data_IF_085535324835
#
_entry.id   IF_085535324835
#
_cell.length_a   1.000
_cell.length_b   1.000
_cell.length_c   1.000
_cell.angle_alpha   90.00
_cell.angle_beta   90.00
_cell.angle_gamma   90.00
#
_symmetry.space_group_name_H-M   'P 1'
#
loop_
_entity.id
_entity.type
_entity.pdbx_description
1 polymer ?
#
# COMPACT_ATOMS: atom_id res chain seq x y z
N UNK A 1 -4.15 5.58 9.91
CA UNK A 1 -5.50 4.45 9.84
C UNK A 1 -5.35 2.97 9.61
N UNK A 2 -4.57 2.23 10.24
CA UNK A 2 -5.20 1.02 10.22
C UNK A 2 -6.62 0.48 9.77
N UNK A 3 -7.08 -0.42 9.19
CA UNK A 3 -8.58 -1.15 8.76
C UNK A 3 -9.14 -1.59 10.07
N UNK A 4 -9.85 -1.16 10.49
CA UNK A 4 -10.66 -1.53 11.92
C UNK A 4 -11.38 -2.64 11.37
N UNK A 5 -11.59 -3.19 12.13
CA UNK A 5 -12.54 -4.53 12.24
C UNK A 5 -13.11 -4.98 14.12
N UNK A 6 -13.85 -4.00 14.06
CA UNK A 6 -14.22 -3.90 15.48
C UNK A 6 -15.13 -4.77 15.71
N UNK A 7 -15.94 -5.87 15.14
CA UNK A 7 -16.61 -7.24 15.21
C UNK A 7 -15.58 -8.04 15.79
N UNK A 8 -14.10 -8.16 15.38
CA UNK A 8 -13.27 -9.27 16.35
C UNK A 8 -12.33 -8.48 16.50
N UNK A 9 -12.28 -7.40 17.13
CA UNK A 9 -11.00 -6.53 17.73
C UNK A 9 -9.67 -6.83 17.37
N UNK A 10 -9.94 -6.21 15.53
CA UNK A 10 -8.46 -6.44 14.70
C UNK A 10 -8.43 -5.01 14.41
N UNK A 11 -7.12 -4.78 14.23
CA UNK A 11 -6.30 -3.60 13.59
C UNK A 11 -5.50 -3.91 12.98
N UNK A 12 -5.96 -3.56 11.15
CA UNK A 12 -4.89 -3.92 10.09
C UNK A 12 -4.30 -2.77 9.29
N UNK A 13 -2.86 -2.73 9.99
CA UNK A 13 -1.95 -1.74 9.70
C UNK A 13 -1.20 -2.07 8.20
N UNK A 14 -1.39 -0.71 7.76
CA UNK A 14 -1.54 -1.12 6.00
C UNK A 14 -0.17 0.30 5.64
N UNK A 15 0.58 0.07 4.54
CA UNK A 15 1.01 0.91 3.74
C UNK A 15 0.76 0.55 2.49
N UNK A 16 1.00 2.07 1.80
CA UNK A 16 0.10 1.88 0.01
C UNK A 16 1.07 0.34 -0.47
N UNK A 17 0.10 -0.13 -1.67
CA UNK A 17 1.00 -1.69 -2.27
C UNK A 17 1.13 -2.53 -1.40
N UNK A 18 0.76 -2.88 -0.26
CA UNK A 18 0.77 -3.93 0.28
C UNK A 18 -0.45 -4.62 0.72
N UNK A 19 -0.99 -4.77 -0.60
CA UNK A 19 -2.48 -5.51 -0.93
C UNK A 19 -3.77 -4.89 -0.15
N UNK A 20 -3.76 -3.57 0.04
CA UNK A 20 -4.52 -2.69 1.14
C UNK A 20 -5.41 -3.05 0.42
N UNK A 21 -5.99 -2.64 -1.02
CA UNK A 21 -7.50 -2.71 -1.70
C UNK A 21 -8.01 -4.29 -0.91
N UNK A 22 -7.74 -5.49 -1.33
CA UNK A 22 -8.01 -6.72 -0.88
C UNK A 22 -8.45 -7.00 0.45
N UNK A 23 -7.29 -5.98 1.55
CA UNK A 23 -7.60 -6.09 2.72
C UNK A 23 -9.22 -5.19 3.37
N UNK A 24 -9.06 -4.22 2.65
CA UNK A 24 -10.16 -3.41 3.07
C UNK A 24 -11.65 -4.56 2.50
N UNK A 25 -11.51 -4.90 1.39
CA UNK A 25 -12.25 -5.71 0.72
C UNK A 25 -12.90 -6.81 1.81
N UNK A 26 -11.47 -7.34 2.32
CA UNK A 26 -11.77 -8.77 3.46
C UNK A 26 -12.30 -7.77 4.77
N UNK A 27 -11.75 -7.35 5.16
CA UNK A 27 -12.45 -6.65 6.17
C UNK A 27 -14.06 -5.82 6.42
N UNK A 28 -14.07 -5.46 5.31
CA UNK A 28 -15.61 -5.46 4.74
C UNK A 28 -16.44 -6.53 4.41
N UNK A 29 -15.87 -7.56 4.45
CA UNK A 29 -16.35 -8.92 4.34
C UNK A 29 -16.46 -9.41 5.88
N UNK A 30 -15.34 -8.93 6.55
CA UNK A 30 -15.58 -9.78 8.23
C UNK A 30 -16.75 -8.78 9.17
N UNK A 31 -16.68 -7.72 8.50
CA UNK A 31 -18.10 -7.17 9.60
C UNK A 31 -19.00 -7.05 8.87
N UNK A 32 -19.53 -7.52 7.73
CA UNK A 32 -20.59 -7.16 6.59
C UNK A 32 -21.27 -8.70 6.60
N UNK A 33 -20.48 -9.81 6.61
CA UNK A 33 -20.82 -11.04 6.18
C UNK A 33 -21.24 -11.13 4.76
N UNK A 34 -20.38 -10.31 3.79
CA UNK A 34 -20.92 -10.10 2.81
C UNK A 34 -19.87 -8.95 1.66
N UNK A 35 -18.84 -9.67 0.26
CA UNK A 35 -18.40 -8.90 -0.45
C UNK A 35 -19.15 -7.17 -0.68
N UNK A 36 -17.93 -6.63 -0.44
CA UNK A 36 -17.92 -5.30 -1.41
C UNK A 36 -18.02 -5.33 -2.53
N UNK A 37 -19.62 -4.39 -3.06
CA UNK A 37 -20.33 -4.23 -4.26
C UNK A 37 -20.07 -2.44 -4.64
N UNK A 38 -18.92 -2.35 -5.44
CA UNK A 38 -19.48 -0.91 -6.17
C UNK A 38 -20.42 -0.08 -6.41
N UNK A 39 -20.80 0.92 -5.92
CA UNK A 39 -22.03 1.58 -6.10
C UNK A 39 -21.51 2.55 -6.79
N UNK A 40 -22.98 3.00 -7.09
CA UNK A 40 -23.48 4.85 -7.44
C UNK A 40 -24.01 5.52 -6.46
N UNK A 41 -23.86 6.81 -6.27
CA UNK A 41 -24.58 7.28 -5.50
C UNK A 41 -24.49 9.04 -5.61
N UNK A 42 -25.04 9.91 -5.95
CA UNK A 42 -25.30 11.38 -5.97
C UNK A 42 -23.61 11.29 -7.21
N UNK A 43 -23.59 10.76 -8.39
CA UNK A 43 -23.21 10.90 -9.51
C UNK A 43 -21.80 10.37 -9.47
N UNK A 44 -21.28 10.09 -7.94
CA UNK A 44 -20.05 9.27 -7.88
C UNK A 44 -19.80 8.04 -7.51
N UNK A 45 -19.18 6.65 -8.40
CA UNK A 45 -18.94 5.48 -7.78
C UNK A 45 -17.67 5.81 -6.85
N UNK A 46 -18.41 5.01 -5.75
CA UNK A 46 -18.01 4.10 -4.53
C UNK A 46 -17.22 3.18 -4.33
N UNK A 47 -15.65 3.10 -4.79
CA UNK A 47 -14.99 2.09 -4.08
C UNK A 47 -14.58 1.56 -2.67
N UNK A 48 -14.69 0.75 -2.37
CA UNK A 48 -13.88 0.05 -0.71
C UNK A 48 -13.08 1.25 -0.14
N UNK A 49 -11.85 1.94 -1.06
CA UNK A 49 -11.24 3.00 -0.45
C UNK A 49 -11.98 4.22 0.26
N UNK A 50 -13.12 4.09 -0.34
CA UNK A 50 -14.08 5.60 0.27
C UNK A 50 -14.48 5.03 1.14
N UNK A 51 -15.18 4.08 1.67
CA UNK A 51 -15.24 3.18 2.62
C UNK A 51 -14.48 2.98 3.69
N UNK A 52 -13.08 2.30 3.50
CA UNK A 52 -12.42 2.21 4.22
C UNK A 52 -10.87 2.91 4.43
N UNK A 53 -10.81 4.28 4.46
CA UNK A 53 -9.43 5.29 3.98
C UNK A 53 -8.29 4.74 4.82
N UNK A 54 -7.20 4.65 4.16
CA UNK A 54 -5.94 4.37 4.56
C UNK A 54 -5.40 6.03 4.95
N UNK A 55 -4.92 6.11 6.66
CA UNK A 55 -4.46 7.39 6.81
C UNK A 55 -3.05 6.98 7.48
N UNK A 56 -2.23 8.12 7.92
CA UNK A 56 -1.36 8.00 8.93
C UNK A 56 -1.86 7.13 10.26
N UNK A 57 -0.17 6.60 11.02
CA UNK A 57 -0.15 5.75 12.08
C UNK A 57 -0.91 6.30 13.54
N UNK A 58 -0.89 7.93 13.50
CA UNK A 58 -1.02 8.81 14.54
C UNK A 58 -2.40 8.82 15.66
N UNK A 59 -3.87 8.13 14.79
CA UNK A 59 -5.13 8.38 14.97
C UNK A 59 -5.78 7.61 15.60
N UNK A 60 -5.44 6.36 16.39
CA UNK A 60 -6.40 5.51 16.54
C UNK A 60 -5.73 5.09 18.17
N UNK A 61 -6.60 5.12 18.88
CA UNK A 61 -6.52 4.40 20.53
C UNK A 61 -6.71 2.95 20.08
N UNK A 62 -5.52 2.58 20.69
CA UNK A 62 -5.51 1.30 19.88
C UNK A 62 -5.63 0.01 21.41
N UNK A 63 -6.11 0.75 22.08
CA UNK A 63 -6.52 -0.04 23.40
C UNK A 63 -7.71 -1.25 23.46
N UNK A 64 -8.58 -0.68 22.19
CA UNK A 64 -9.72 -1.39 21.57
C UNK A 64 -9.35 -2.72 20.68
N UNK A 65 -8.32 -3.15 20.17
CA UNK A 65 -8.01 -3.80 19.55
C UNK A 65 -6.80 -4.80 19.92
N UNK A 66 -7.27 -6.12 20.70
CA UNK A 66 -6.18 -6.84 21.05
C UNK A 66 -4.66 -7.21 19.66
N UNK A 67 -6.30 -7.61 18.28
CA UNK A 67 -5.32 -7.99 17.32
C UNK A 67 -4.49 -7.01 16.75
N UNK A 68 -3.22 -6.77 16.82
CA UNK A 68 -2.86 -5.17 16.43
C UNK A 68 -2.01 -5.81 15.32
N UNK A 69 -2.06 -6.05 13.62
CA UNK A 69 -1.14 -6.63 13.09
C UNK A 69 -1.05 -5.63 12.17
N UNK A 70 0.22 -6.02 10.92
CA UNK A 70 0.92 -4.91 10.13
C UNK A 70 0.82 -5.88 8.52
N UNK A 71 1.11 -5.25 7.40
CA UNK A 71 1.56 -5.82 6.21
C UNK A 71 2.38 -4.94 6.00
N UNK A 72 3.56 -5.10 5.39
CA UNK A 72 4.87 -5.09 5.19
C UNK A 72 5.11 -5.09 3.54
N UNK A 73 5.83 -4.59 2.99
CA UNK A 73 6.77 -5.50 1.34
C UNK A 73 8.05 -4.72 1.77
N UNK A 74 8.89 -5.49 0.89
CA UNK A 74 10.02 -5.05 0.68
C UNK A 74 10.46 -3.96 -0.23
N UNK A 75 10.37 -2.57 0.46
CA UNK A 75 10.62 -1.83 -0.49
C UNK A 75 11.01 -1.62 -1.86
N UNK A 76 11.46 -2.31 -2.63
CA UNK A 76 11.86 -2.06 -3.98
C UNK A 76 10.95 -2.76 -4.82
N UNK A 77 10.30 -3.85 -3.80
CA UNK A 77 9.41 -4.27 -4.69
C UNK A 77 7.86 -3.65 -4.84
N UNK A 78 8.26 -2.74 -3.48
CA UNK A 78 6.90 -1.47 -3.45
C UNK A 78 7.00 -0.73 -4.14
N UNK A 79 8.28 -0.49 -4.48
CA UNK A 79 8.55 0.98 -5.43
C UNK A 79 7.40 0.48 -6.96
N UNK A 80 8.21 -0.46 -7.17
CA UNK A 80 8.40 -1.33 -8.54
C UNK A 80 6.81 -1.48 -9.08
N UNK A 81 6.10 -1.78 -7.65
CA UNK A 81 4.65 -2.05 -8.49
C UNK A 81 3.68 -0.77 -8.00
N UNK A 82 4.73 -0.41 -7.40
CA UNK A 82 4.05 1.68 -7.52
C UNK A 82 4.26 1.69 -9.22
N UNK A 83 5.44 1.96 -9.62
CA UNK A 83 5.80 2.58 -10.74
C UNK A 83 5.11 1.66 -11.68
N UNK A 84 5.01 0.47 -12.22
CA UNK A 84 3.92 -0.12 -13.28
C UNK A 84 2.68 0.45 -13.18
N UNK A 85 2.15 0.51 -12.19
CA UNK A 85 0.59 0.96 -11.79
C UNK A 85 0.24 1.84 -12.08
N UNK A 86 1.40 3.09 -11.38
CA UNK A 86 0.77 4.40 -11.67
C UNK A 86 1.69 5.52 -12.06
N UNK A 87 2.54 5.08 -12.67
CA UNK A 87 3.53 5.78 -13.33
C UNK A 87 3.36 5.22 -14.77
N UNK A 88 3.42 3.54 -15.28
CA UNK A 88 3.15 3.17 -16.88
C UNK A 88 1.85 2.91 -16.69
N UNK A 89 1.25 2.81 -16.12
CA UNK A 89 -0.56 2.20 -16.42
C UNK A 89 -1.25 3.45 -16.63
N UNK A 90 -0.96 4.67 -15.65
CA UNK A 90 -2.19 5.75 -15.58
C UNK A 90 -1.10 7.17 -16.47
N UNK A 91 -0.96 6.82 -17.53
CA UNK A 91 -0.45 8.15 -18.00
C UNK A 91 -1.38 8.94 -18.38
N UNK A 92 -2.33 9.79 -17.65
CA UNK A 92 -3.42 10.26 -17.91
C UNK A 92 -2.84 11.32 -17.51
N UNK A 93 -2.14 12.30 -18.74
CA UNK A 93 -1.19 13.44 -19.00
C UNK A 93 -2.48 14.76 -18.30
N UNK A 94 -3.47 14.63 -18.63
CA UNK A 94 -4.43 15.44 -18.04
C UNK A 94 -4.50 15.95 -16.57
N UNK A 95 -3.64 15.08 -15.86
CA UNK A 95 -3.85 15.41 -14.11
C UNK A 95 -2.86 16.52 -13.90
N UNK A 96 -3.43 17.89 -13.20
CA UNK A 96 -2.72 18.50 -12.57
C UNK A 96 -1.33 18.79 -12.23
N UNK A 97 -1.20 17.72 -11.52
CA UNK A 97 0.18 17.03 -10.66
C UNK A 97 1.28 17.08 -12.08
N UNK A 98 0.51 16.35 -13.16
CA UNK A 98 1.76 15.94 -14.37
C UNK A 98 2.23 16.97 -14.63
N UNK A 99 1.21 17.70 -15.39
CA UNK A 99 1.27 19.25 -15.72
C UNK A 99 2.25 19.88 -15.04
N UNK A 100 2.43 20.47 -13.94
CA UNK A 100 3.39 20.86 -12.89
C UNK A 100 4.67 20.21 -13.33
N UNK A 101 4.77 18.80 -12.87
CA UNK A 101 5.91 18.15 -13.03
C UNK A 101 6.62 18.39 -14.45
N UNK A 102 5.89 18.15 -15.81
CA UNK A 102 6.60 18.58 -16.82
C UNK A 102 6.85 20.18 -17.32
N UNK A 103 6.04 21.07 -16.71
CA UNK A 103 6.24 22.68 -16.48
C UNK A 103 7.85 22.92 -15.72
N UNK A 104 8.49 21.54 -14.63
CA UNK A 104 9.64 21.72 -14.03
C UNK A 104 10.68 21.15 -15.23
N UNK A 105 10.46 20.57 -16.33
CA UNK A 105 11.74 19.97 -17.12
C UNK A 105 11.09 18.25 -16.78
N UNK A 106 10.73 17.75 -16.04
CA UNK A 106 10.58 16.50 -16.03
C UNK A 106 9.79 15.43 -16.86
N UNK A 107 10.68 14.48 -16.87
CA UNK A 107 10.05 13.81 -18.61
C UNK A 107 8.24 13.74 -17.56
N UNK A 108 7.67 13.48 -18.94
CA UNK A 108 6.34 12.75 -18.69
C UNK A 108 5.90 11.51 -18.86
N UNK A 109 6.99 10.88 -19.88
CA UNK A 109 7.07 9.29 -19.37
C UNK A 109 8.43 9.06 -19.38
N UNK A 110 8.74 8.95 -18.08
CA UNK A 110 10.38 8.64 -17.28
C UNK A 110 10.70 7.16 -17.52
N UNK A 111 11.49 7.16 -18.30
CA UNK A 111 12.08 5.46 -17.63
C UNK A 111 12.39 5.21 -15.86
N UNK A 112 12.09 3.89 -15.43
CA UNK A 112 12.92 3.84 -13.94
C UNK A 112 13.49 4.32 -13.65
N UNK A 113 15.01 4.36 -14.08
CA UNK A 113 16.09 5.49 -13.64
C UNK A 113 15.77 6.71 -14.03
N UNK A 114 15.13 7.17 -14.59
CA UNK A 114 15.03 8.76 -14.90
C UNK A 114 14.04 8.93 -13.59
N UNK A 115 13.23 8.11 -13.59
CA UNK A 115 12.13 8.44 -11.99
C UNK A 115 12.58 8.34 -11.29
N UNK A 116 13.32 7.33 -10.48
CA UNK A 116 14.41 7.67 -8.91
C UNK A 116 14.92 8.36 -9.11
N UNK A 117 16.00 8.71 -10.11
CA UNK A 117 16.98 9.90 -10.16
C UNK A 117 16.14 11.31 -9.95
N UNK A 118 14.47 11.12 -10.24
CA UNK A 118 14.09 12.77 -10.51
C UNK A 118 12.75 12.64 -9.12
N UNK A 119 12.95 11.53 -8.29
CA UNK A 119 12.06 10.67 -7.25
C UNK A 119 11.42 12.14 -6.39
N UNK A 120 12.66 12.92 -6.12
CA UNK A 120 11.93 14.04 -5.16
C UNK A 120 11.27 15.55 -5.87
N UNK A 121 11.68 15.57 -6.98
CA UNK A 121 10.87 16.23 -7.74
C UNK A 121 9.33 16.11 -8.23
N UNK A 122 9.16 14.51 -8.78
CA UNK A 122 7.84 13.81 -8.94
C UNK A 122 7.19 13.98 -7.40
N UNK A 123 7.61 13.60 -6.27
CA UNK A 123 6.79 13.68 -5.19
C UNK A 123 6.11 15.03 -4.86
N UNK A 124 7.15 15.97 -4.99
CA UNK A 124 6.71 17.52 -4.68
C UNK A 124 5.88 18.00 -6.10
N UNK A 125 5.96 18.22 -6.66
CA UNK A 125 4.82 17.64 -7.88
C UNK A 125 3.50 17.20 -7.90
N UNK A 126 3.25 15.49 -7.36
CA UNK A 126 2.52 14.85 -7.81
C UNK A 126 1.85 14.45 -6.58
N UNK A 127 0.81 14.54 -5.72
CA UNK A 127 0.58 13.92 -4.29
C UNK A 127 0.68 12.54 -4.72
N UNK A 128 -0.07 12.00 -5.46
CA UNK A 128 0.23 10.53 -5.32
C UNK A 128 1.04 9.82 -5.69
N UNK A 129 2.56 10.35 -6.23
CA UNK A 129 3.87 9.64 -5.85
C UNK A 129 4.36 9.74 -4.22
N UNK A 130 3.94 11.49 -3.62
CA UNK A 130 4.52 11.25 -2.41
C UNK A 130 3.62 10.37 -1.47
N UNK A 131 2.60 10.38 -1.67
CA UNK A 131 1.72 9.22 -0.84
C UNK A 131 2.57 7.82 -1.33
N UNK A 132 2.21 7.17 -2.45
CA UNK A 132 2.42 6.14 -2.67
C UNK A 132 3.93 5.80 -2.79
N UNK A 133 5.12 6.62 -2.77
CA UNK A 133 6.42 5.89 -2.53
C UNK A 133 6.57 6.35 -0.87
N UNK A 134 6.14 7.14 -0.28
CA UNK A 134 6.18 7.31 1.18
C UNK A 134 6.61 6.08 2.02
N UNK A 135 8.01 5.95 2.97
CA UNK A 135 7.96 5.04 3.17
C UNK A 135 6.96 4.54 4.45
N UNK A 136 7.52 3.15 4.57
CA UNK A 136 5.90 2.41 5.35
C UNK A 136 6.24 2.72 6.78
N UNK A 137 7.17 3.28 7.58
CA UNK A 137 6.84 3.87 9.11
C UNK A 137 6.09 4.71 9.51
N UNK A 138 6.10 5.64 8.53
CA UNK A 138 5.36 6.80 8.56
C UNK A 138 3.68 6.03 8.54
N UNK A 139 3.32 5.02 8.36
CA UNK A 139 2.09 4.46 8.28
C UNK A 139 2.19 3.32 9.25
N UNK A 140 3.13 2.25 9.67
CA UNK A 140 3.21 1.50 10.21
C UNK A 140 3.86 1.91 11.86
N UNK A 141 4.65 3.22 11.70
CA UNK A 141 5.24 3.18 13.55
C UNK A 141 6.72 2.99 13.06
N UNK A 142 7.75 2.97 13.70
CA UNK A 142 8.86 3.01 13.79
C UNK A 142 9.17 1.52 14.25
N UNK A 143 8.69 1.18 15.07
CA UNK A 143 8.69 -0.13 16.26
C UNK A 143 7.95 -1.16 15.51
N UNK A 144 8.66 -2.28 15.31
CA UNK A 144 8.25 -3.59 14.59
C UNK A 144 6.63 -4.27 15.76
N UNK A 145 7.97 -4.09 16.97
CA UNK A 145 7.56 -4.70 18.27
C UNK A 145 5.74 -4.13 18.57
N UNK A 146 5.36 -3.38 18.33
CA UNK A 146 3.93 -2.69 17.72
C UNK A 146 3.05 -3.84 17.57
N UNK A 147 3.11 -5.00 16.72
CA UNK A 147 2.90 -5.49 16.06
C UNK A 147 2.62 -6.81 17.12
N UNK A 148 1.27 -7.63 17.15
CA UNK A 148 1.36 -9.15 17.34
C UNK A 148 2.18 -9.66 16.63
N UNK A 149 1.40 -9.67 14.95
CA UNK A 149 1.96 -10.23 13.90
C UNK A 149 2.41 -9.05 12.49
N UNK A 150 3.12 -9.58 12.14
CA UNK A 150 3.56 -9.02 10.72
C UNK A 150 3.31 -9.83 9.56
N UNK A 151 2.73 -9.65 8.31
CA UNK A 151 2.63 -10.11 7.06
C UNK A 151 3.11 -10.13 6.39
N UNK A 152 3.50 -10.94 5.19
CA UNK A 152 3.98 -9.42 3.52
C UNK A 152 2.89 -10.58 2.73
N UNK A 153 2.74 -9.96 1.49
CA UNK A 153 2.11 -10.52 0.23
C UNK A 153 2.61 -12.07 0.19
N UNK A 154 3.45 -12.49 0.03
CA UNK A 154 3.78 -13.35 0.40
C UNK A 154 3.68 -14.80 1.25
N UNK A 155 2.82 -14.04 2.77
CA UNK A 155 2.67 -14.86 3.65
C UNK A 155 0.89 -14.74 4.10
N UNK A 156 0.32 -14.48 2.61
CA UNK A 156 -1.16 -14.30 3.22
C UNK A 156 -1.82 -16.11 3.48
N UNK A 157 -1.24 -16.97 3.36
CA UNK A 157 -1.87 -18.21 3.51
C UNK A 157 -1.87 -18.45 5.08
N UNK A 158 -0.72 -17.98 5.70
CA UNK A 158 -0.72 -17.81 7.35
C UNK A 158 -1.70 -16.92 7.60
N UNK A 159 -1.54 -15.40 7.03
CA UNK A 159 -2.50 -14.36 7.55
C UNK A 159 -4.03 -14.99 7.59
N UNK A 160 -4.55 -15.82 6.23
CA UNK A 160 -5.88 -16.17 6.19
C UNK A 160 -5.82 -17.40 7.46
N UNK A 161 -4.84 -18.38 8.06
CA UNK A 161 -5.28 -19.37 9.12
C UNK A 161 -5.41 -18.54 10.25
N UNK A 162 -4.64 -17.12 10.69
CA UNK A 162 -5.17 -16.32 11.34
C UNK A 162 -5.88 -16.06 11.79
N UNK A 163 -6.47 -15.49 10.47
CA UNK A 163 -8.19 -14.74 10.79
C UNK A 163 -8.76 -15.68 10.95
N UNK A 164 -8.76 -16.69 10.33
CA UNK A 164 -10.11 -18.22 10.35
C UNK A 164 -9.73 -18.65 12.15
N UNK A 165 -8.54 -18.53 13.22
CA UNK A 165 -8.45 -18.70 14.54
C UNK A 165 -9.22 -17.10 15.26
N UNK A 166 -9.26 -15.96 15.03
CA UNK A 166 -9.71 -14.98 15.20
C UNK A 166 -11.24 -14.54 14.92
N UNK A 167 -11.70 -15.05 13.95
CA UNK A 167 -13.04 -14.69 13.50
C UNK A 167 -14.15 -15.97 13.50
N UNK A 168 -13.04 -17.30 13.32
CA UNK A 168 -14.28 -18.59 12.81
C UNK A 168 -14.54 -18.41 11.65
N UNK A 169 -14.26 -17.69 10.60
CA UNK A 169 -14.68 -17.57 9.22
C UNK A 169 -13.54 -18.10 8.24
N UNK A 170 -14.10 -18.41 7.40
CA UNK A 170 -12.97 -19.03 5.90
C UNK A 170 -12.87 -17.38 5.21
N UNK A 171 -12.70 -16.76 5.62
CA UNK A 171 -12.21 -15.18 4.71
C UNK A 171 -11.29 -15.97 3.81
N UNK A 172 -11.69 -15.60 2.05
CA UNK A 172 -10.58 -15.46 1.15
C UNK A 172 -10.11 -14.31 1.15
N UNK A 173 -8.66 -14.09 1.26
CA UNK A 173 -8.25 -12.87 0.69
C UNK A 173 -8.18 -12.76 -1.20
N UNK A 174 -8.96 -12.35 -1.70
CA UNK A 174 -8.99 -12.70 -3.42
C UNK A 174 -7.68 -11.92 -3.89
N UNK A 175 -7.24 -13.12 -4.69
CA UNK A 175 -5.96 -12.62 -5.39
C UNK A 175 -5.97 -12.01 -6.11
N UNK A 176 -6.37 -10.23 -6.02
CA UNK A 176 -7.04 -9.69 -6.85
C UNK A 176 -6.15 -8.90 -7.95
N UNK A 177 -4.36 -9.16 -7.94
CA UNK A 177 -3.89 -8.59 -9.53
C UNK A 177 -2.92 -9.95 -8.97
N UNK A 178 -3.01 -11.00 -9.99
CA UNK A 178 -2.49 -11.57 -11.30
C UNK A 178 -2.21 -10.37 -12.37
N UNK A 179 -1.17 -9.13 -12.12
CA UNK A 179 -1.00 -8.62 -12.95
C UNK A 179 -0.41 -8.99 -14.41
N UNK A 180 -1.11 -9.40 -14.91
CA UNK A 180 -0.78 -10.64 -16.10
C UNK A 180 -0.47 -10.07 -17.26
N UNK A 181 0.26 -9.17 -17.31
CA UNK A 181 1.47 -8.24 -18.09
C UNK A 181 1.43 -7.06 -17.88
N UNK A 182 2.39 -7.30 -16.93
CA UNK A 182 3.20 -5.69 -16.35
C UNK A 182 4.40 -5.74 -17.08
N UNK A 183 4.44 -4.30 -17.70
CA UNK A 183 5.53 -3.92 -18.59
C UNK A 183 7.09 -4.58 -17.79
N UNK A 184 7.77 -5.32 -18.49
CA UNK A 184 9.05 -5.50 -18.00
C UNK A 184 9.70 -4.02 -17.88
N UNK A 185 10.28 -3.76 -16.78
CA UNK A 185 11.09 -2.80 -16.04
C UNK A 185 12.42 -3.00 -15.74
N UNK A 186 13.12 -2.04 -16.15
CA UNK A 186 14.60 -2.48 -16.69
C UNK A 186 15.40 -1.98 -14.88
N UNK A 187 15.63 -2.61 -14.15
CA UNK A 187 16.22 -1.75 -12.93
C UNK A 187 17.84 -1.49 -12.66
N UNK A 188 18.27 -0.95 -12.66
CA UNK A 188 19.84 -1.05 -12.46
C UNK A 188 20.94 -1.03 -11.41
N UNK A 189 21.57 -1.49 -10.85
CA UNK A 189 21.97 -1.28 -10.02
C UNK A 189 22.23 0.15 -8.80
N UNK A 190 22.96 1.45 -9.72
CA UNK A 190 22.73 2.36 -9.38
C UNK A 190 21.05 2.49 -8.90
N UNK A 191 20.08 2.67 -9.18
CA UNK A 191 18.57 2.49 -9.16
C UNK A 191 17.80 1.65 -7.70
N UNK A 192 18.57 0.25 -7.63
CA UNK A 192 18.79 -0.28 -5.99
C UNK A 192 19.11 0.55 -5.05
N UNK A 193 20.31 0.93 -5.27
CA UNK A 193 21.46 1.60 -4.36
C UNK A 193 21.08 2.71 -3.89
N UNK A 194 19.95 3.77 -4.53
CA UNK A 194 19.38 4.64 -4.23
C UNK A 194 18.07 4.96 -4.14
N UNK A 195 17.14 3.48 -4.01
CA UNK A 195 16.09 3.40 -3.09
C UNK A 195 16.40 2.46 -1.36
N UNK A 196 17.70 1.86 -1.42
CA UNK A 196 18.25 1.14 -0.14
C UNK A 196 18.35 2.66 0.79
N UNK A 197 18.97 3.83 0.06
CA UNK A 197 19.16 4.95 0.92
C UNK A 197 17.72 5.48 1.13
N UNK A 198 17.01 5.81 0.13
CA UNK A 198 15.50 6.04 0.15
C UNK A 198 14.93 5.44 1.83
N UNK A 199 14.53 4.47 1.37
CA UNK A 199 14.47 3.40 2.05
C UNK A 199 14.70 3.20 3.32
N UNK A 200 15.83 3.66 3.75
CA UNK A 200 17.03 2.89 4.80
C UNK A 200 16.33 2.25 6.39
N UNK A 201 15.46 3.16 6.55
CA UNK A 201 14.42 3.42 7.77
C UNK A 201 13.60 1.98 7.67
N UNK A 202 13.14 1.66 6.25
CA UNK A 202 11.75 1.16 6.24
C UNK A 202 12.40 -0.76 6.48
N UNK A 203 14.07 -0.82 5.62
CA UNK A 203 15.57 -1.89 5.67
C UNK A 203 15.06 -2.04 7.41
N UNK A 204 15.94 -0.96 8.09
CA UNK A 204 16.06 -1.07 9.60
C UNK A 204 15.00 -1.58 10.49
N UNK A 205 13.73 -0.94 9.91
CA UNK A 205 12.44 -1.69 10.91
C UNK A 205 11.56 -2.91 11.12
N UNK A 206 11.82 -2.92 9.76
CA UNK A 206 10.84 -4.04 9.69
C UNK A 206 11.90 -5.26 8.16
N UNK A 207 13.05 -5.36 8.34
CA UNK A 207 13.60 -5.73 7.32
C UNK A 207 13.92 -7.56 7.60
N UNK A 208 13.45 -7.79 8.93
CA UNK A 208 13.60 -9.14 9.22
C UNK A 208 12.29 -9.95 8.52
N UNK A 209 11.57 -9.59 7.68
CA UNK A 209 10.43 -9.71 7.71
C UNK A 209 10.14 -9.90 6.04
N UNK A 210 11.20 -9.28 5.38
CA UNK A 210 11.45 -9.69 4.16
C UNK A 210 13.22 -9.89 3.44
#
# INVERSE_FOLDING_TARGET
MPILVPKYGLAIYTSPKVLSTSLKSLAFFLENSRDFEPFRAGGKTWHVHSIMPTTEFERIKTKEYPHKIAFVREPIERFTSFFRNRVLRRHKQSLIGWRRAVARGLPPEPTFSEFVSNLSEYRQSIVEVAHHTEKQVVFLGYEASEFEKIYTPHSVNEFQDYLRGVSGMKARLPHQQKSGRSRKVEIKDADIKQLRDFYRVDFETYGAFF
#
